data_IF_972499586288
#
_entry.id   IF_972499586288
#
_cell.length_a   1.000
_cell.length_b   1.000
_cell.length_c   1.000
_cell.angle_alpha   90.00
_cell.angle_beta   90.00
_cell.angle_gamma   90.00
#
_symmetry.space_group_name_H-M   'P 1'
#
loop_
_entity.id
_entity.type
_entity.pdbx_description
1 polymer ?
#
# COMPACT_ATOMS: atom_id res chain seq x y z
N UNK A 1 -4.74 5.26 -0.91
CA UNK A 1 -3.82 5.31 0.10
C UNK A 1 -3.06 4.27 -0.57
N UNK A 2 -1.32 4.71 -0.39
CA UNK A 2 -0.85 3.69 -0.72
C UNK A 2 -0.70 2.37 -0.01
N UNK A 3 -0.89 1.80 1.07
CA UNK A 3 -0.86 1.00 1.75
C UNK A 3 -1.77 0.18 1.08
N UNK A 4 -3.18 0.34 0.91
CA UNK A 4 -4.16 -0.04 0.54
C UNK A 4 -3.94 -0.67 -1.40
N UNK A 5 -3.36 -0.03 -2.45
CA UNK A 5 -2.93 -0.77 -3.38
C UNK A 5 -1.78 -1.55 -2.76
N UNK A 6 -0.58 -1.76 -2.17
CA UNK A 6 0.09 -2.42 -1.90
C UNK A 6 -0.07 -3.90 -1.42
N UNK A 7 -1.29 -3.68 -0.12
CA UNK A 7 -2.05 -4.78 0.24
C UNK A 7 -2.80 -5.87 -0.89
N UNK A 8 -3.66 -4.77 -1.87
CA UNK A 8 -4.13 -5.67 -2.96
C UNK A 8 -3.01 -6.37 -4.06
N UNK A 9 -2.30 -5.58 -4.07
CA UNK A 9 -0.32 -6.60 -5.47
C UNK A 9 -0.54 -7.22 -4.81
N UNK A 10 0.46 -7.39 -3.33
CA UNK A 10 0.92 -8.32 -2.55
C UNK A 10 -0.34 -9.70 -2.41
N UNK A 11 -1.69 -9.46 -2.22
CA UNK A 11 -2.54 -10.33 -2.12
C UNK A 11 -3.07 -11.12 -3.62
N UNK A 12 -2.73 -10.38 -4.37
CA UNK A 12 -2.84 -10.97 -5.64
C UNK A 12 -1.72 -12.16 -6.22
N UNK A 13 -1.04 -11.05 -5.97
CA UNK A 13 0.78 -11.51 -6.48
C UNK A 13 0.65 -13.41 -5.85
N UNK A 14 0.64 -12.95 -4.18
CA UNK A 14 0.22 -14.36 -3.18
C UNK A 14 -0.07 -15.17 -3.52
N UNK A 15 -1.34 -15.30 -4.01
CA UNK A 15 -2.67 -15.75 -4.13
C UNK A 15 -2.06 -16.69 -5.44
N UNK A 16 -2.06 -15.58 -6.60
CA UNK A 16 -1.58 -16.23 -7.58
C UNK A 16 -0.91 -17.44 -7.96
N UNK A 17 0.51 -17.13 -7.12
CA UNK A 17 1.74 -17.73 -6.43
C UNK A 17 1.13 -19.24 -6.10
N UNK A 18 0.70 -19.39 -4.97
CA UNK A 18 -0.05 -20.74 -4.41
C UNK A 18 -1.09 -21.16 -5.37
N UNK A 19 -2.08 -20.82 -5.98
CA UNK A 19 -3.54 -21.02 -6.27
C UNK A 19 -3.38 -21.41 -7.60
N UNK A 20 -2.42 -20.66 -8.38
CA UNK A 20 -2.66 -20.27 -9.51
C UNK A 20 -4.63 -19.94 -10.55
N UNK A 21 -4.98 -20.43 -11.73
CA UNK A 21 -5.94 -20.37 -11.59
C UNK A 21 -7.30 -21.05 -10.93
N UNK A 22 -7.16 -21.62 -9.90
CA UNK A 22 -8.00 -21.96 -8.84
C UNK A 22 -8.36 -20.74 -7.68
N UNK A 23 -7.62 -19.87 -7.78
CA UNK A 23 -7.66 -18.32 -6.99
C UNK A 23 -9.65 -18.00 -6.24
N UNK A 24 -9.80 -17.72 -7.64
CA UNK A 24 -11.35 -17.68 -7.69
C UNK A 24 -11.84 -18.32 -6.21
N UNK A 25 -11.92 -20.05 -6.74
CA UNK A 25 -12.71 -20.73 -5.97
C UNK A 25 -12.05 -21.25 -4.71
N UNK A 26 -10.89 -21.07 -4.35
CA UNK A 26 -11.01 -20.76 -2.72
C UNK A 26 -11.22 -19.93 -1.83
N UNK A 27 -11.41 -18.51 -2.13
CA UNK A 27 -11.52 -17.15 -1.69
C UNK A 27 -13.30 -16.94 -2.36
N UNK A 28 -13.99 -17.73 -3.02
CA UNK A 28 -15.60 -18.04 -3.91
C UNK A 28 -16.47 -17.31 -1.92
N UNK A 29 -15.86 -17.96 -1.42
CA UNK A 29 -17.12 -18.30 0.07
C UNK A 29 -16.86 -16.65 0.97
N UNK A 30 -15.83 -16.24 0.82
CA UNK A 30 -15.21 -14.83 1.35
C UNK A 30 -16.59 -13.88 0.58
N UNK A 31 -16.40 -13.75 -0.53
CA UNK A 31 -17.10 -12.89 -1.32
C UNK A 31 -18.66 -12.80 -0.87
N UNK A 32 -19.24 -14.33 -1.10
CA UNK A 32 -20.19 -14.79 -0.67
C UNK A 32 -20.81 -14.75 0.50
N UNK A 33 -19.60 -14.38 1.45
CA UNK A 33 -20.47 -14.10 2.72
C UNK A 33 -21.43 -13.35 3.53
N UNK A 34 -22.82 -13.66 3.84
CA UNK A 34 -24.04 -12.37 4.56
C UNK A 34 -23.11 -10.77 4.66
N UNK A 35 -22.27 -10.52 5.26
CA UNK A 35 -21.98 -9.80 5.90
C UNK A 35 -20.87 -8.96 4.94
N UNK A 36 -19.85 -9.54 4.02
CA UNK A 36 -19.49 -9.03 3.09
C UNK A 36 -20.40 -8.52 1.69
N UNK A 37 -21.21 -9.18 1.45
CA UNK A 37 -21.92 -8.55 0.42
C UNK A 37 -22.51 -7.97 0.31
N UNK A 38 -23.37 -8.12 1.24
CA UNK A 38 -24.46 -6.93 1.93
C UNK A 38 -24.15 -6.00 1.68
N UNK A 39 -23.15 -5.34 2.13
CA UNK A 39 -22.37 -3.63 1.50
C UNK A 39 -22.15 -3.51 0.57
N UNK A 40 -22.49 -4.17 -0.50
CA UNK A 40 -22.41 -4.12 -1.93
C UNK A 40 -23.32 -4.21 -2.67
N UNK A 41 -24.84 -4.28 -1.87
CA UNK A 41 -25.84 -3.96 -2.70
C UNK A 41 -26.73 -2.72 -2.70
N UNK A 42 -26.52 -2.95 -4.37
CA UNK A 42 -27.35 -0.94 -4.85
C UNK A 42 -28.40 -1.51 -5.01
N UNK A 43 -28.91 0.01 -6.03
CA UNK A 43 -30.16 0.19 -6.82
C UNK A 43 -30.45 -0.75 -7.70
N UNK A 44 -29.37 -0.85 -8.34
CA UNK A 44 -28.60 -1.55 -9.67
C UNK A 44 -28.02 -2.65 -9.58
N UNK A 45 -27.92 -3.53 -8.39
CA UNK A 45 -27.93 -4.72 -7.60
C UNK A 45 -26.68 -5.17 -7.68
N UNK A 46 -26.40 -6.08 -7.04
CA UNK A 46 -25.24 -6.18 -6.13
C UNK A 46 -23.59 -6.54 -7.05
N UNK A 47 -22.57 -5.67 -6.95
CA UNK A 47 -21.34 -5.67 -8.26
C UNK A 47 -20.76 -7.15 -7.73
N UNK A 48 -20.36 -7.24 -6.57
CA UNK A 48 -19.73 -8.58 -6.21
C UNK A 48 -20.26 -10.14 -6.88
N UNK A 49 -21.86 -9.87 -7.02
CA UNK A 49 -22.57 -11.11 -8.17
C UNK A 49 -22.21 -11.15 -9.51
N UNK A 50 -22.83 -9.56 -10.13
CA UNK A 50 -22.23 -9.38 -11.23
C UNK A 50 -21.13 -9.99 -11.62
N UNK A 51 -19.80 -9.92 -10.90
CA UNK A 51 -17.95 -10.03 -11.00
C UNK A 51 -18.76 -12.13 -11.18
N UNK A 52 -18.96 -12.23 -10.20
CA UNK A 52 -19.17 -13.65 -9.59
C UNK A 52 -19.66 -14.79 -10.76
N UNK A 53 -20.73 -13.85 -11.47
CA UNK A 53 -21.68 -14.80 -12.06
C UNK A 53 -21.18 -14.25 -14.00
N UNK A 54 -20.15 -13.47 -14.19
CA UNK A 54 -19.78 -13.42 -15.16
C UNK A 54 -18.86 -14.72 -15.92
N UNK A 55 -20.21 -15.33 -17.10
CA UNK A 55 -19.58 -16.57 -17.43
C UNK A 55 -18.25 -16.06 -18.67
N UNK A 56 -18.22 -14.50 -19.04
CA UNK A 56 -17.38 -13.94 -20.21
C UNK A 56 -16.03 -14.01 -19.43
N UNK A 57 -15.78 -13.82 -18.28
CA UNK A 57 -14.36 -13.80 -17.60
C UNK A 57 -13.93 -14.97 -17.29
N UNK A 58 -12.44 -15.12 -17.50
CA UNK A 58 -12.24 -16.57 -16.45
C UNK A 58 -12.07 -15.85 -14.96
N UNK A 59 -12.06 -16.97 -14.29
CA UNK A 59 -11.67 -17.54 -12.95
C UNK A 59 -10.94 -16.41 -12.11
N UNK A 60 -9.72 -16.13 -12.94
CA UNK A 60 -8.34 -15.60 -12.58
C UNK A 60 -8.95 -14.14 -12.47
N UNK A 61 -9.30 -13.96 -13.76
CA UNK A 61 -9.62 -12.71 -13.84
C UNK A 61 -10.75 -11.84 -13.15
N UNK A 62 -12.05 -13.12 -12.57
CA UNK A 62 -12.87 -12.26 -11.61
C UNK A 62 -12.68 -12.17 -10.37
N UNK A 63 -11.29 -13.30 -9.73
CA UNK A 63 -10.58 -12.95 -8.38
C UNK A 63 -9.98 -11.48 -8.63
N UNK A 64 -9.10 -11.31 -9.69
CA UNK A 64 -8.75 -9.92 -9.74
C UNK A 64 -9.92 -8.84 -9.71
N UNK A 65 -10.49 -8.95 -10.37
CA UNK A 65 -11.68 -8.03 -10.41
C UNK A 65 -12.46 -7.86 -8.96
N UNK A 66 -12.70 -8.89 -8.81
CA UNK A 66 -13.51 -8.95 -7.27
C UNK A 66 -12.36 -8.13 -6.16
N UNK A 67 -11.00 -8.33 -6.13
CA UNK A 67 -10.26 -7.84 -5.37
C UNK A 67 -10.10 -6.99 -5.49
N UNK A 68 -10.28 -5.89 -6.39
CA UNK A 68 -10.32 -4.36 -6.98
C UNK A 68 -11.62 -3.97 -6.51
N UNK A 69 -12.41 -4.66 -6.23
CA UNK A 69 -13.68 -4.31 -5.97
C UNK A 69 -14.39 -3.94 -4.93
N UNK A 70 -13.61 -4.64 -3.87
CA UNK A 70 -13.76 -4.96 -2.35
C UNK A 70 -13.52 -3.17 -1.73
N UNK A 71 -14.03 -2.99 -0.46
CA UNK A 71 -13.50 -1.93 0.37
C UNK A 71 -12.46 -1.92 1.00
N UNK A 72 -11.74 -1.17 1.58
CA UNK A 72 -10.12 -1.47 2.08
C UNK A 72 -10.89 -2.21 3.63
N UNK A 73 -12.49 -2.05 4.46
CA UNK A 73 -12.08 -2.74 5.51
C UNK A 73 -12.23 -4.28 5.26
N UNK A 74 -13.23 -4.74 4.45
CA UNK A 74 -12.68 -6.23 3.49
C UNK A 74 -11.94 -6.85 3.00
N UNK A 75 -10.67 -5.92 2.52
CA UNK A 75 -9.39 -6.04 2.12
C UNK A 75 -8.93 -6.67 3.50
N UNK A 76 -9.17 -6.01 4.43
CA UNK A 76 -8.19 -6.22 5.40
C UNK A 76 -8.47 -7.15 6.43
N UNK A 77 -10.07 -7.45 6.35
CA UNK A 77 -10.52 -8.25 6.90
C UNK A 77 -10.26 -9.42 6.25
N UNK A 78 -10.16 -9.82 4.83
CA UNK A 78 -9.41 -10.90 3.97
C UNK A 78 -8.04 -11.65 4.01
N UNK A 79 -7.11 -10.29 4.64
CA UNK A 79 -5.87 -10.89 4.70
C UNK A 79 -5.57 -11.05 6.20
N UNK A 80 -6.19 -10.02 7.06
CA UNK A 80 -6.36 -10.91 8.79
C UNK A 80 -6.63 -11.87 9.48
N UNK A 81 -7.79 -11.75 8.85
CA UNK A 81 -8.88 -13.26 9.40
C UNK A 81 -9.06 -14.13 8.85
N UNK A 82 -8.54 -14.50 7.32
CA UNK A 82 -9.17 -15.45 6.37
C UNK A 82 -8.06 -16.36 6.73
N UNK A 83 -8.51 -17.58 6.76
CA UNK A 83 -7.64 -18.80 6.87
C UNK A 83 -6.32 -19.30 6.12
N UNK A 84 -6.42 -18.70 5.13
CA UNK A 84 -5.18 -18.72 4.51
C UNK A 84 -3.85 -18.04 4.52
N UNK A 85 -4.24 -16.73 4.83
CA UNK A 85 -3.60 -16.17 5.10
C UNK A 85 -2.49 -15.85 6.27
N UNK A 86 -2.80 -16.58 7.52
CA UNK A 86 -2.38 -17.96 8.69
C UNK A 86 -2.15 -18.82 8.94
N UNK A 87 -2.67 -19.76 7.54
CA UNK A 87 -2.66 -21.38 8.49
C UNK A 87 -1.78 -21.67 7.00
N UNK A 88 -1.47 -21.17 5.25
CA UNK A 88 -1.01 -21.26 4.44
C UNK A 88 0.63 -20.52 4.66
N UNK A 89 1.58 -21.41 4.27
CA UNK A 89 3.08 -21.17 4.61
C UNK A 89 3.76 -20.33 3.40
N UNK A 90 3.31 -20.83 2.26
CA UNK A 90 3.22 -20.09 0.93
C UNK A 90 2.71 -18.58 0.68
N UNK A 91 1.78 -18.87 1.16
CA UNK A 91 0.90 -17.50 1.12
C UNK A 91 1.65 -15.93 2.32
N UNK A 92 2.16 -16.62 3.38
CA UNK A 92 2.80 -15.96 4.54
C UNK A 92 4.54 -15.79 4.48
N UNK A 93 4.67 -16.23 3.50
CA UNK A 93 6.03 -16.01 3.01
C UNK A 93 6.06 -15.04 1.83
N UNK A 94 5.15 -15.07 1.28
CA UNK A 94 4.86 -14.34 -0.51
C UNK A 94 4.75 -12.53 0.36
N UNK A 95 3.04 -12.55 0.92
CA UNK A 95 2.63 -11.60 1.72
C UNK A 95 3.45 -10.94 2.65
N UNK A 96 3.78 -11.46 3.29
CA UNK A 96 4.20 -10.45 4.96
C UNK A 96 5.63 -10.36 4.99
N UNK A 97 6.09 -9.29 4.80
CA UNK A 97 7.14 -9.04 4.76
C UNK A 97 8.32 -9.32 6.03
N UNK A 98 7.74 -8.94 7.40
CA UNK A 98 7.84 -9.22 8.59
C UNK A 98 6.89 -10.57 9.12
N UNK A 99 6.73 -11.66 8.75
CA UNK A 99 6.05 -12.69 9.45
C UNK A 99 5.14 -12.25 10.92
N UNK A 100 4.00 -12.24 11.16
CA UNK A 100 3.59 -12.55 12.43
C UNK A 100 4.03 -14.00 12.89
N UNK A 101 4.91 -14.07 13.62
CA UNK A 101 4.84 -15.50 14.91
C UNK A 101 4.26 -15.97 15.45
N UNK A 102 2.94 -15.04 16.05
CA UNK A 102 2.33 -16.06 16.76
C UNK A 102 0.63 -15.17 17.08
N UNK A 103 -0.12 -15.62 17.22
CA UNK A 103 -1.72 -15.19 17.17
C UNK A 103 -1.88 -13.76 17.84
N UNK A 104 -0.65 -13.37 18.45
CA UNK A 104 -0.52 -12.01 19.55
C UNK A 104 -0.02 -10.67 18.02
N UNK A 105 0.60 -11.43 17.30
CA UNK A 105 1.21 -10.36 16.09
C UNK A 105 0.08 -10.32 14.93
N UNK A 106 -1.12 -11.27 14.80
CA UNK A 106 -1.87 -11.25 14.15
C UNK A 106 -3.02 -10.53 15.02
N UNK A 107 -3.52 -10.59 15.79
CA UNK A 107 -3.88 -9.82 16.93
C UNK A 107 -4.06 -8.21 16.82
N UNK A 108 -2.73 -7.87 16.78
CA UNK A 108 -2.38 -6.53 17.27
C UNK A 108 -2.82 -6.33 15.39
N UNK A 109 -2.63 -6.47 14.41
CA UNK A 109 -2.78 -6.12 13.32
C UNK A 109 -4.45 -6.03 12.86
N UNK A 110 -4.96 -6.92 13.33
CA UNK A 110 -6.45 -7.20 13.83
C UNK A 110 -7.04 -5.98 14.30
N UNK A 111 -6.26 -5.31 15.35
CA UNK A 111 -6.88 -4.43 16.62
C UNK A 111 -6.45 -3.19 15.84
N UNK A 112 -5.66 -3.08 15.11
CA UNK A 112 -5.20 -1.86 14.29
C UNK A 112 -6.18 -1.51 12.96
N UNK A 113 -6.56 -2.56 12.12
CA UNK A 113 -7.22 -2.64 11.33
C UNK A 113 -8.43 -1.79 11.53
N UNK A 114 -9.06 -0.93 12.26
CA UNK A 114 -10.10 -0.46 12.40
C UNK A 114 -9.69 0.89 12.28
N UNK A 115 -8.44 1.42 13.26
CA UNK A 115 -7.64 2.41 12.63
C UNK A 115 -7.35 3.35 11.31
N UNK A 116 -6.91 2.18 10.85
CA UNK A 116 -7.04 1.82 9.02
C UNK A 116 -8.02 2.21 8.46
N UNK A 117 -8.98 1.53 9.06
CA UNK A 117 -10.19 2.33 7.96
C UNK A 117 -10.67 3.90 8.60
N UNK A 118 -10.56 3.96 9.63
CA UNK A 118 -11.12 5.50 9.98
C UNK A 118 -9.64 6.60 9.59
N UNK A 119 -8.38 6.47 9.05
CA UNK A 119 -8.10 7.39 8.70
C UNK A 119 -8.65 7.43 6.98
N UNK A 120 -8.85 6.15 6.59
CA UNK A 120 -9.25 6.25 5.27
C UNK A 120 -10.39 7.23 4.86
N UNK A 121 -11.50 6.86 6.16
CA UNK A 121 -12.60 7.53 5.95
C UNK A 121 -12.54 9.07 6.36
N UNK A 122 -11.59 9.27 7.37
CA UNK A 122 -11.43 10.46 7.41
C UNK A 122 -10.59 11.46 5.92
N UNK A 123 -9.97 10.75 5.59
CA UNK A 123 -9.20 11.50 4.09
C UNK A 123 -10.36 11.30 2.88
N UNK A 124 -11.29 10.46 2.66
CA UNK A 124 -12.39 10.66 1.96
C UNK A 124 -13.47 11.24 1.78
N UNK A 125 -13.67 11.65 3.45
CA UNK A 125 -14.69 12.57 3.62
C UNK A 125 -14.13 13.89 3.93
N UNK A 126 -12.94 14.29 3.97
CA UNK A 126 -12.63 15.61 4.06
C UNK A 126 -12.88 15.97 5.71
N UNK A 127 -12.43 15.08 6.45
CA UNK A 127 -12.79 15.40 7.65
C UNK A 127 -11.72 15.59 8.62
N UNK A 128 -10.82 17.03 8.32
CA UNK A 128 -9.32 17.03 8.91
C UNK A 128 -9.61 17.52 10.35
N UNK A 129 -9.94 18.03 10.87
CA UNK A 129 -10.64 18.06 12.49
C UNK A 129 -9.95 16.28 13.53
N UNK A 130 -10.80 15.25 12.62
CA UNK A 130 -10.49 13.65 12.93
C UNK A 130 -9.12 13.75 12.50
N UNK A 131 -9.00 13.71 11.65
CA UNK A 131 -7.29 13.67 10.96
C UNK A 131 -6.40 14.31 12.22
N UNK A 132 -6.03 15.94 12.39
CA UNK A 132 -5.05 16.11 13.46
C UNK A 132 -5.44 15.70 14.47
N UNK A 133 -6.75 15.28 15.32
CA UNK A 133 -7.18 14.79 16.56
C UNK A 133 -6.03 13.53 16.80
N UNK A 134 -6.28 12.87 15.49
CA UNK A 134 -5.58 11.66 16.02
C UNK A 134 -4.80 10.40 15.16
N UNK A 135 -3.90 11.70 14.26
CA UNK A 135 -2.72 11.69 14.01
C UNK A 135 -1.54 11.16 14.34
N UNK A 136 -1.16 11.04 15.22
CA UNK A 136 -0.40 10.17 16.17
C UNK A 136 -0.83 8.80 16.07
N UNK A 137 -2.11 8.22 16.12
CA UNK A 137 -2.21 6.81 16.22
C UNK A 137 -2.61 6.18 14.87
N UNK A 138 -3.32 7.37 13.79
CA UNK A 138 -2.80 6.90 12.02
C UNK A 138 -1.67 6.71 11.75
N UNK A 139 -0.56 7.29 12.64
CA UNK A 139 0.63 7.33 11.80
C UNK A 139 1.59 5.59 12.50
N UNK A 140 0.79 5.35 14.29
CA UNK A 140 0.94 4.37 14.49
C UNK A 140 0.64 3.38 13.65
N UNK A 141 -0.65 3.16 13.72
CA UNK A 141 -1.11 2.31 12.60
C UNK A 141 -0.46 2.30 11.53
N UNK A 142 -0.34 2.87 10.73
CA UNK A 142 0.48 3.09 9.47
C UNK A 142 1.70 2.25 9.25
N UNK A 143 2.42 2.93 10.52
CA UNK A 143 3.83 2.36 10.44
C UNK A 143 3.72 1.05 11.07
N UNK A 144 2.74 -0.12 11.47
CA UNK A 144 3.03 -1.75 11.83
C UNK A 144 1.92 -1.80 10.75
N UNK A 145 1.15 -1.89 10.08
CA UNK A 145 0.90 -2.39 8.64
C UNK A 145 2.16 -2.21 7.42
N UNK A 146 2.92 -0.75 7.67
CA UNK A 146 3.88 -0.87 6.97
C UNK A 146 5.10 -2.04 6.61
N UNK A 147 5.09 -2.36 8.12
CA UNK A 147 6.47 -3.37 8.80
C UNK A 147 6.15 -4.48 8.41
N UNK A 148 4.85 -4.92 8.05
CA UNK A 148 4.50 -5.88 7.98
C UNK A 148 4.20 -6.54 6.36
N UNK A 149 3.82 -5.68 6.15
CA UNK A 149 3.53 -5.64 4.69
C UNK A 149 4.99 -5.52 3.55
N UNK A 150 6.02 -4.90 4.26
CA UNK A 150 6.99 -4.25 3.68
C UNK A 150 6.63 -3.35 2.81
N UNK A 151 5.90 -2.24 2.74
CA UNK A 151 5.69 -0.71 2.63
C UNK A 151 6.31 0.35 3.28
N UNK A 152 7.79 -0.01 3.31
CA UNK A 152 8.25 1.06 4.24
C UNK A 152 8.72 2.61 4.12
N UNK A 153 7.35 3.68 4.34
CA UNK A 153 7.13 4.46 3.93
C UNK A 153 7.76 5.36 5.73
N UNK A 154 7.73 4.85 6.68
CA UNK A 154 7.94 5.33 8.09
C UNK A 154 9.40 5.33 8.46
N UNK A 155 9.88 4.52 7.51
CA UNK A 155 11.98 5.24 7.32
C UNK A 155 11.88 6.77 6.70
N UNK A 156 10.84 7.03 6.04
CA UNK A 156 10.89 8.58 5.70
C UNK A 156 10.63 9.40 6.65
N UNK A 157 9.45 8.82 7.65
CA UNK A 157 8.77 9.78 8.58
C UNK A 157 10.25 10.16 9.08
N UNK A 158 11.35 10.16 9.35
CA UNK A 158 12.49 10.31 9.77
C UNK A 158 12.87 11.60 9.20
N UNK A 159 12.44 11.50 8.13
CA UNK A 159 13.13 12.46 7.26
C UNK A 159 12.23 14.15 7.31
N UNK A 160 11.10 14.23 7.79
CA UNK A 160 9.87 15.45 7.84
C UNK A 160 10.63 16.57 8.22
N UNK A 161 11.74 16.77 8.58
CA UNK A 161 12.39 18.43 9.13
C UNK A 161 13.94 18.13 9.13
N UNK A 162 14.06 18.48 8.40
CA UNK A 162 15.71 19.27 7.74
C UNK A 162 16.14 20.82 8.15
N UNK A 163 15.16 21.26 8.92
CA UNK A 163 15.87 22.00 9.52
C UNK A 163 15.77 23.59 8.82
N UNK A 164 15.65 23.42 7.31
CA UNK A 164 15.95 24.56 6.31
C UNK A 164 15.30 24.40 4.78
N UNK A 165 14.73 25.19 4.15
CA UNK A 165 14.42 24.93 2.80
C UNK A 165 15.46 24.14 1.85
N UNK A 166 15.72 22.83 1.67
CA UNK A 166 16.79 21.73 1.01
C UNK A 166 16.30 22.48 -0.53
N UNK A 167 17.46 21.64 -0.83
CA UNK A 167 17.64 21.71 -2.24
C UNK A 167 17.31 20.37 -3.00
N UNK A 168 17.06 20.33 -4.25
CA UNK A 168 16.88 19.09 -5.13
C UNK A 168 17.85 18.13 -4.41
N UNK A 169 19.16 18.66 -4.53
CA UNK A 169 20.15 17.72 -4.08
C UNK A 169 19.85 16.79 -2.60
N UNK A 170 19.81 17.79 -1.63
CA UNK A 170 19.43 17.57 -0.34
C UNK A 170 18.74 16.33 0.29
N UNK A 171 17.06 16.67 -0.62
CA UNK A 171 15.93 15.81 -0.37
C UNK A 171 16.60 14.28 -1.27
N UNK A 172 16.86 14.22 -2.38
CA UNK A 172 17.49 13.13 -3.20
C UNK A 172 18.40 12.50 -2.24
N UNK A 173 19.50 13.12 -1.57
CA UNK A 173 20.73 12.47 -1.30
C UNK A 173 19.77 11.33 0.71
N UNK A 174 19.01 12.42 1.18
CA UNK A 174 18.56 12.07 2.06
C UNK A 174 17.18 10.51 1.83
N UNK A 175 16.56 10.80 0.95
CA UNK A 175 15.95 9.92 -0.06
C UNK A 175 16.98 8.54 -0.62
N UNK A 176 17.78 8.93 -0.83
CA UNK A 176 19.00 7.73 -0.96
C UNK A 176 19.60 6.93 0.31
N UNK A 177 19.44 7.76 1.24
CA UNK A 177 20.15 6.89 2.68
C UNK A 177 19.06 6.52 2.99
N UNK A 178 17.78 6.93 3.16
CA UNK A 178 16.41 5.84 3.45
C UNK A 178 15.16 5.02 2.41
N UNK A 179 15.53 5.24 1.74
CA UNK A 179 14.98 4.44 0.63
C UNK A 179 15.32 4.32 -0.78
N UNK A 180 17.06 3.52 -0.88
CA UNK A 180 18.10 3.52 -1.76
C UNK A 180 17.44 2.35 -3.56
N UNK A 181 16.09 1.69 -2.91
CA UNK A 181 15.61 1.19 -3.57
C UNK A 181 14.66 2.27 -5.13
N UNK A 182 14.52 3.04 -4.60
CA UNK A 182 14.15 3.95 -5.60
C UNK A 182 14.65 4.57 -6.65
N UNK A 183 16.95 3.90 -6.41
CA UNK A 183 17.14 4.18 -6.88
C UNK A 183 18.34 3.63 -8.10
N UNK A 184 17.18 2.60 -8.03
CA UNK A 184 18.16 1.51 -8.46
C UNK A 184 17.41 1.48 -10.50
N UNK A 185 18.21 1.22 -11.30
CA UNK A 185 17.81 0.90 -12.37
C UNK A 185 16.68 -0.92 -12.52
N UNK A 186 15.73 -0.35 -13.68
CA UNK A 186 14.84 -1.24 -13.68
C UNK A 186 13.18 -1.41 -12.96
N UNK A 187 12.14 -1.90 -12.93
CA UNK A 187 11.15 -2.66 -12.31
C UNK A 187 11.25 -2.84 -11.14
N UNK A 188 11.17 -2.86 -9.72
CA UNK A 188 10.98 -3.23 -8.59
C UNK A 188 10.10 -4.25 -8.65
N UNK A 189 10.54 -5.67 -8.54
CA UNK A 189 10.04 -6.70 -8.50
C UNK A 189 8.89 -6.61 -7.11
N UNK A 190 7.42 -6.33 -6.87
CA UNK A 190 6.39 -5.75 -5.78
C UNK A 190 6.08 -4.88 -5.72
N UNK A 191 6.59 -3.90 -6.11
CA UNK A 191 6.16 -2.51 -6.23
C UNK A 191 5.01 -2.28 -7.42
N UNK A 192 3.90 -1.90 -7.38
CA UNK A 192 2.43 -1.37 -8.08
C UNK A 192 2.80 -0.22 -8.83
N UNK A 193 4.38 0.65 -8.86
CA UNK A 193 4.22 2.07 -9.59
C UNK A 193 5.33 2.15 -10.05
N UNK A 194 5.73 3.04 -10.88
CA UNK A 194 7.43 3.24 -11.42
C UNK A 194 8.07 4.12 -9.88
N UNK A 195 9.34 3.64 -9.74
CA UNK A 195 10.04 4.10 -9.41
C UNK A 195 10.21 5.79 -9.28
N UNK A 196 10.14 6.26 -10.51
CA UNK A 196 10.85 7.84 -10.72
C UNK A 196 9.13 8.07 -10.14
N UNK A 197 8.00 7.76 -10.37
CA UNK A 197 6.38 8.39 -9.78
C UNK A 197 6.68 8.81 -8.73
N UNK A 198 7.25 7.01 -7.29
CA UNK A 198 7.30 7.06 -6.22
C UNK A 198 8.36 7.98 -5.54
N UNK A 199 9.61 8.19 -6.25
CA UNK A 199 10.94 9.27 -5.89
C UNK A 199 10.24 10.65 -5.75
N UNK A 200 9.19 11.21 -7.14
CA UNK A 200 8.62 12.09 -7.20
C UNK A 200 7.87 12.86 -6.18
N UNK A 201 6.73 11.62 -6.23
CA UNK A 201 5.53 12.18 -4.87
C UNK A 201 6.29 11.96 -3.42
N UNK A 202 7.38 11.47 -3.23
CA UNK A 202 8.43 11.46 -2.00
C UNK A 202 8.99 13.10 -1.91
N UNK A 203 9.28 13.46 -2.94
CA UNK A 203 10.08 14.38 -3.06
C UNK A 203 9.17 15.60 -3.00
N UNK A 204 8.19 15.44 -3.45
CA UNK A 204 7.20 16.60 -3.10
C UNK A 204 6.56 16.93 -1.86
N UNK A 205 6.29 15.61 -1.38
CA UNK A 205 5.88 15.36 0.29
C UNK A 205 6.99 16.27 1.41
N UNK A 206 8.32 15.80 0.83
CA UNK A 206 9.52 16.41 1.60
C UNK A 206 9.87 17.84 1.91
N UNK A 207 9.03 18.07 0.20
CA UNK A 207 9.63 19.67 0.27
C UNK A 207 9.11 20.67 0.51
N UNK A 208 7.32 20.27 0.45
CA UNK A 208 6.61 21.06 1.50
C UNK A 208 6.47 21.47 2.61
N UNK A 209 7.15 19.70 2.97
CA UNK A 209 7.12 19.81 4.64
C UNK A 209 8.06 20.61 5.49
N UNK A 210 9.22 20.84 4.03
CA UNK A 210 10.52 22.09 4.43
C UNK A 210 10.06 23.10 4.31
N UNK A 211 9.22 23.83 3.88
CA UNK A 211 8.79 25.23 3.63
C UNK A 211 9.14 25.22 1.76
N UNK A 212 8.71 24.33 0.77
CA UNK A 212 8.66 24.73 -0.45
C UNK A 212 6.92 25.12 -0.53
N UNK A 213 6.37 26.29 -1.25
CA UNK A 213 5.22 26.54 -1.85
C UNK A 213 4.93 25.61 -2.65
N UNK A 214 3.71 25.31 -2.81
CA UNK A 214 3.21 23.99 -3.88
C UNK A 214 3.55 24.65 -5.40
N UNK A 215 3.79 25.98 -5.36
CA UNK A 215 4.26 26.82 -6.97
C UNK A 215 5.52 26.71 -6.82
N UNK A 216 6.42 26.36 -5.94
CA UNK A 216 7.68 26.38 -6.37
C UNK A 216 8.37 25.27 -6.33
N UNK A 217 8.26 24.19 -6.43
CA UNK A 217 8.13 22.86 -6.48
C UNK A 217 9.24 22.92 -7.97
N UNK A 218 10.19 22.24 -8.26
CA UNK A 218 11.01 21.73 -8.80
C UNK A 218 10.22 20.87 -9.75
N UNK A 219 10.50 21.10 -11.71
CA UNK A 219 10.06 20.54 -12.41
C UNK A 219 10.71 18.89 -12.34
N UNK A 220 9.55 18.03 -12.31
CA UNK A 220 9.73 16.47 -12.61
C UNK A 220 10.98 16.34 -13.33
N UNK A 221 11.37 16.71 -14.11
CA UNK A 221 11.89 16.54 -15.31
C UNK A 221 13.62 16.93 -14.71
N UNK A 222 13.84 18.70 -13.58
CA UNK A 222 14.79 18.35 -12.79
C UNK A 222 15.27 17.21 -12.30
N UNK A 223 14.13 17.04 -11.07
CA UNK A 223 14.71 15.67 -9.96
C UNK A 223 14.99 15.03 -10.17
N UNK A 224 14.50 13.93 -11.49
CA UNK A 224 14.76 12.87 -12.44
C UNK A 224 16.50 13.22 -12.86
N UNK A 225 16.38 14.26 -13.38
CA UNK A 225 18.13 14.61 -14.09
C UNK A 225 19.19 14.40 -12.76
N UNK A 226 18.78 15.08 -11.38
CA UNK A 226 19.84 15.39 -10.67
C UNK A 226 19.71 13.77 -9.82
N UNK A 227 18.62 12.64 -9.62
CA UNK A 227 18.46 11.49 -8.91
C UNK A 227 19.66 10.32 -10.40
N UNK A 228 19.44 10.75 -11.63
CA UNK A 228 20.53 10.02 -12.55
C UNK A 228 21.88 10.45 -12.54
N UNK A 229 22.32 11.72 -11.92
CA UNK A 229 23.63 12.40 -11.60
C UNK A 229 24.29 11.89 -10.30
N UNK A 230 22.80 11.92 -9.23
CA UNK A 230 23.70 11.11 -8.35
C UNK A 230 24.19 9.75 -8.16
N UNK A 231 22.73 9.15 -8.66
CA UNK A 231 23.15 7.62 -9.23
C UNK A 231 24.46 7.15 -9.60
N UNK A 232 24.65 8.00 -11.04
CA UNK A 232 25.91 8.00 -12.01
C UNK A 232 27.51 8.18 -10.61
N UNK A 233 27.36 9.06 -9.77
CA UNK A 233 28.32 9.46 -8.91
C UNK A 233 28.53 8.33 -8.29
N UNK A 234 27.52 7.19 -7.81
CA UNK A 234 27.73 6.18 -6.85
C UNK A 234 28.43 4.87 -7.14
N UNK A 235 28.42 4.94 -8.57
CA UNK A 235 29.02 3.45 -9.21
C UNK A 235 30.66 3.55 -9.73
N UNK A 236 31.02 4.97 -9.75
CA UNK A 236 32.42 5.20 -9.95
C UNK A 236 33.72 4.97 -8.49
N UNK A 237 33.14 4.77 -7.86
CA UNK A 237 33.30 4.60 -6.33
C UNK A 237 33.60 3.02 -5.70
#
# INVERSE_FOLDING_TARGET
MSLEITIRTKLLNSVEAVYGTNSFNQFKSFFLNKYVYREYDTRKGNRLLKIINDNQVSDNEKFVRLINSIYLSHLLDLVLNYKQFYLNQEIKKTFYYVKPENDKGYKVLSEKRIVIKNLRNDIAHFNFENFVKNRKEYLDALCLFETYIGCNICKLHSLTELGYKPTIKDILTALQNVAPELFLSGKPEGLNRDRDRALLELFDDLAILNGYDCNDLPSPWSILRQKYELTRSTVNH
#
